data_IF_354540025779
#
_entry.id   IF_354540025779
#
_cell.length_a   1.000
_cell.length_b   1.000
_cell.length_c   1.000
_cell.angle_alpha   90.00
_cell.angle_beta   90.00
_cell.angle_gamma   90.00
#
_symmetry.space_group_name_H-M   'P 1'
#
loop_
_entity.id
_entity.type
_entity.pdbx_description
1 polymer ?
#
# COMPACT_ATOMS: atom_id res chain seq x y z
N UNK A 1 -27.76 8.84 -55.60
CA UNK A 1 -27.11 10.12 -55.40
C UNK A 1 -28.49 11.08 -54.75
N UNK A 2 -27.99 11.30 -53.22
CA UNK A 2 -28.65 12.23 -52.31
C UNK A 2 -29.80 11.42 -51.72
N UNK A 3 -29.13 10.60 -50.38
CA UNK A 3 -28.32 12.11 -49.21
C UNK A 3 -29.70 12.67 -48.88
N UNK A 4 -29.88 12.66 -47.31
CA UNK A 4 -30.21 13.90 -46.47
C UNK A 4 -31.76 13.66 -45.46
N UNK A 5 -32.03 13.11 -44.24
CA UNK A 5 -31.22 13.36 -43.09
C UNK A 5 -32.27 13.27 -41.96
N UNK A 6 -31.44 12.42 -40.89
CA UNK A 6 -32.21 12.43 -39.67
C UNK A 6 -32.82 13.55 -38.92
N UNK A 7 -34.09 13.27 -38.00
CA UNK A 7 -33.99 13.59 -36.99
C UNK A 7 -34.41 12.87 -35.76
N UNK A 8 -34.13 11.60 -34.78
CA UNK A 8 -34.71 10.81 -33.86
C UNK A 8 -34.30 11.68 -32.77
N UNK A 9 -35.13 12.62 -32.31
CA UNK A 9 -34.69 12.97 -30.85
C UNK A 9 -35.06 11.96 -29.86
N UNK A 10 -34.47 11.09 -29.25
CA UNK A 10 -34.26 10.14 -28.16
C UNK A 10 -33.06 10.54 -26.84
N UNK A 11 -33.77 11.89 -26.40
CA UNK A 11 -32.36 11.47 -24.94
C UNK A 11 -32.38 10.19 -24.64
N UNK A 12 -31.41 9.60 -24.58
CA UNK A 12 -31.14 8.18 -23.72
C UNK A 12 -30.31 8.70 -22.60
N UNK A 13 -30.47 8.97 -21.13
CA UNK A 13 -29.86 9.62 -20.11
C UNK A 13 -28.60 8.54 -20.16
N UNK A 14 -27.62 9.42 -19.16
CA UNK A 14 -26.33 8.70 -19.05
C UNK A 14 -26.50 7.86 -17.85
N UNK A 15 -26.32 6.47 -18.20
CA UNK A 15 -25.75 5.96 -17.12
C UNK A 15 -24.74 5.85 -16.88
N UNK A 16 -24.23 6.77 -16.23
CA UNK A 16 -23.05 6.72 -15.71
C UNK A 16 -22.65 5.34 -14.94
N UNK A 17 -22.47 4.37 -14.97
CA UNK A 17 -22.06 3.61 -14.18
C UNK A 17 -20.66 3.60 -14.00
N UNK A 18 -20.40 4.82 -13.07
CA UNK A 18 -19.52 5.01 -12.25
C UNK A 18 -19.35 3.45 -11.41
N UNK A 19 -18.27 2.71 -11.98
CA UNK A 19 -17.84 1.97 -11.02
C UNK A 19 -16.87 2.73 -9.98
N UNK A 20 -17.21 3.33 -9.23
CA UNK A 20 -16.46 3.32 -7.95
C UNK A 20 -15.45 2.67 -8.01
N UNK A 21 -14.72 2.27 -8.45
CA UNK A 21 -13.39 1.63 -8.08
C UNK A 21 -12.79 2.75 -6.95
N UNK A 22 -13.42 3.00 -5.74
CA UNK A 22 -12.67 3.42 -4.46
C UNK A 22 -11.58 2.20 -4.75
N UNK A 23 -10.48 3.29 -5.44
CA UNK A 23 -9.38 2.44 -5.17
C UNK A 23 -8.94 2.78 -4.17
N UNK A 24 -8.97 2.29 -3.06
CA UNK A 24 -8.67 1.93 -1.33
C UNK A 24 -7.15 2.37 -1.60
N UNK A 25 -6.97 3.71 -1.20
CA UNK A 25 -5.69 4.29 -1.35
C UNK A 25 -4.63 3.66 -0.53
N UNK A 26 -4.22 2.55 -0.77
CA UNK A 26 -3.41 1.47 -0.13
C UNK A 26 -2.09 2.83 0.26
N UNK A 27 -2.23 2.91 2.04
CA UNK A 27 -1.45 3.96 2.78
C UNK A 27 0.06 3.38 2.70
N UNK A 28 0.95 4.45 2.32
CA UNK A 28 2.15 4.04 2.05
C UNK A 28 2.85 5.00 3.02
N UNK A 29 4.41 4.64 3.75
CA UNK A 29 5.03 5.38 4.18
C UNK A 29 6.27 5.29 3.93
N UNK A 30 7.04 6.76 3.74
CA UNK A 30 8.41 6.51 3.26
C UNK A 30 9.42 6.41 4.74
N UNK A 31 9.89 5.24 4.50
CA UNK A 31 10.80 4.88 5.77
C UNK A 31 12.46 4.46 5.87
N UNK A 32 12.94 4.46 6.61
CA UNK A 32 14.28 3.74 7.01
C UNK A 32 14.43 2.70 7.47
N UNK A 33 14.81 1.42 7.29
CA UNK A 33 14.35 0.30 7.66
C UNK A 33 15.49 0.05 9.09
N UNK A 34 15.46 0.27 10.27
CA UNK A 34 16.41 0.12 11.09
C UNK A 34 16.50 -1.77 11.43
N UNK A 35 15.73 -2.19 11.89
CA UNK A 35 15.89 -3.56 11.94
C UNK A 35 14.45 -4.47 11.56
N UNK A 36 15.37 -5.90 11.63
CA UNK A 36 14.21 -6.72 10.80
C UNK A 36 14.20 -7.74 11.95
N UNK A 37 13.59 -8.44 12.74
CA UNK A 37 13.41 -9.36 13.81
C UNK A 37 12.54 -10.31 13.21
N UNK A 38 12.88 -11.75 12.78
CA UNK A 38 12.07 -13.07 12.71
C UNK A 38 11.05 -13.34 14.17
N UNK A 39 9.95 -13.72 13.88
CA UNK A 39 9.49 -14.46 14.74
C UNK A 39 8.83 -15.92 14.48
N UNK A 40 8.48 -16.69 15.33
CA UNK A 40 7.52 -18.14 14.76
C UNK A 40 6.03 -17.95 13.36
N UNK A 41 5.77 -16.82 13.79
CA UNK A 41 4.39 -16.35 12.80
C UNK A 41 4.77 -15.53 11.72
N UNK A 42 5.47 -14.88 12.01
CA UNK A 42 5.64 -13.31 11.64
C UNK A 42 7.12 -12.89 11.60
N UNK A 43 7.60 -11.91 10.60
CA UNK A 43 8.85 -10.61 10.67
C UNK A 43 8.32 -9.57 11.08
N UNK A 44 8.95 -8.59 12.06
CA UNK A 44 8.63 -7.80 12.64
C UNK A 44 9.61 -6.46 11.95
N UNK A 45 9.17 -5.38 11.29
CA UNK A 45 10.18 -4.81 10.59
C UNK A 45 9.87 -3.53 11.88
N UNK A 46 10.89 -2.99 12.00
CA UNK A 46 11.31 -1.38 12.61
C UNK A 46 11.56 -0.29 11.82
N UNK A 47 11.07 0.57 12.09
CA UNK A 47 11.29 1.66 10.81
C UNK A 47 11.30 3.00 11.87
N UNK A 48 12.01 4.18 10.57
CA UNK A 48 11.98 5.77 10.95
C UNK A 48 12.03 6.02 10.20
N UNK A 49 10.82 6.68 10.64
CA UNK A 49 10.11 8.36 8.84
C UNK A 49 11.45 8.53 8.23
N UNK A 50 11.57 9.31 7.09
CA UNK A 50 13.06 9.12 6.07
C UNK A 50 12.56 10.80 6.18
N UNK A 51 11.74 11.39 7.06
CA UNK A 51 11.89 13.59 6.56
C UNK A 51 12.13 13.56 7.71
N UNK A 52 10.71 12.98 8.95
CA UNK A 52 11.12 13.53 10.13
C UNK A 52 12.15 12.87 11.06
N UNK A 53 12.45 11.96 10.75
CA UNK A 53 13.79 10.92 11.90
C UNK A 53 13.01 10.18 13.36
N UNK A 54 11.84 10.53 13.34
CA UNK A 54 10.70 10.17 14.24
C UNK A 54 10.96 8.30 14.03
N UNK A 55 10.69 7.40 15.22
CA UNK A 55 10.53 6.20 15.01
C UNK A 55 8.79 5.88 14.77
N UNK A 56 8.76 4.92 13.57
CA UNK A 56 7.28 4.66 13.26
C UNK A 56 7.07 3.09 13.76
N UNK A 57 5.94 3.02 13.77
CA UNK A 57 5.20 1.81 14.72
C UNK A 57 5.97 0.26 13.77
N UNK A 58 5.79 -0.44 14.55
CA UNK A 58 6.26 -2.11 13.96
C UNK A 58 5.04 -2.57 13.25
N UNK A 59 5.47 -2.82 11.45
CA UNK A 59 5.36 -3.10 10.89
C UNK A 59 5.73 -4.77 10.86
N UNK A 60 4.72 -5.51 10.18
CA UNK A 60 4.78 -7.20 9.79
C UNK A 60 4.66 -7.38 8.65
N UNK A 61 5.27 -8.96 8.25
CA UNK A 61 4.79 -9.56 6.92
C UNK A 61 4.39 -10.83 7.71
N UNK A 62 3.44 -11.01 7.02
CA UNK A 62 3.53 -12.65 7.35
C UNK A 62 3.87 -13.73 6.30
N UNK A 63 4.42 -14.80 6.89
CA UNK A 63 5.25 -15.61 6.53
C UNK A 63 4.14 -16.29 5.26
N UNK A 64 2.73 -16.68 5.70
CA UNK A 64 2.02 -17.04 4.08
C UNK A 64 1.60 -16.08 3.25
N UNK A 65 2.64 -15.02 3.11
CA UNK A 65 2.21 -13.62 2.33
C UNK A 65 3.13 -13.84 1.20
N UNK A 66 1.85 -14.36 -0.04
CA UNK A 66 2.34 -14.65 -1.59
C UNK A 66 4.21 -14.63 -1.82
N UNK A 67 3.77 -13.18 -1.79
CA UNK A 67 5.29 -12.26 -2.20
C UNK A 67 6.29 -12.39 -0.79
N UNK A 68 6.24 -13.02 0.54
CA UNK A 68 7.01 -12.92 1.41
C UNK A 68 8.59 -12.65 0.99
N UNK A 69 8.89 -13.82 0.18
CA UNK A 69 10.50 -13.81 0.01
C UNK A 69 10.98 -12.76 -0.55
N UNK A 70 10.51 -11.81 -1.67
CA UNK A 70 10.47 -11.06 -2.00
C UNK A 70 10.53 -9.64 -1.32
N UNK A 71 9.26 -9.61 -0.45
CA UNK A 71 9.21 -8.02 0.42
C UNK A 71 10.70 -8.01 1.06
N UNK A 72 10.65 -9.50 2.39
CA UNK A 72 12.07 -9.69 2.63
C UNK A 72 13.48 -8.98 2.08
N UNK A 73 13.79 -9.51 1.35
CA UNK A 73 15.09 -9.35 0.23
C UNK A 73 15.24 -7.59 0.22
N UNK A 74 14.38 -7.47 -0.56
CA UNK A 74 14.26 -5.73 -0.41
C UNK A 74 14.13 -5.06 1.01
N UNK A 75 13.32 -5.70 2.19
CA UNK A 75 13.90 -5.12 3.38
C UNK A 75 14.76 -5.05 3.73
N UNK A 76 15.95 -6.22 3.88
CA UNK A 76 16.92 -6.83 3.98
C UNK A 76 18.21 -5.57 3.57
N UNK A 77 18.09 -5.49 2.04
CA UNK A 77 18.58 -4.67 1.09
C UNK A 77 18.52 -3.38 1.14
N UNK A 78 17.38 -2.95 1.59
CA UNK A 78 17.02 -1.28 2.27
C UNK A 78 17.53 -1.02 3.63
N UNK A 79 17.88 -2.06 4.51
CA UNK A 79 18.34 -2.19 5.92
C UNK A 79 20.01 -2.35 5.82
N UNK A 80 20.66 -3.28 4.31
CA UNK A 80 22.34 -2.83 4.81
C UNK A 80 22.53 -1.74 3.91
N UNK A 81 21.86 -1.45 3.08
CA UNK A 81 22.42 -0.01 2.58
C UNK A 81 21.64 1.35 3.23
N UNK A 82 21.38 1.47 4.39
CA UNK A 82 20.54 2.45 5.01
C UNK A 82 19.80 3.17 4.41
N UNK A 83 18.92 2.76 2.76
CA UNK A 83 17.97 3.73 1.64
C UNK A 83 16.57 3.62 2.71
N UNK A 84 16.38 4.70 2.42
CA UNK A 84 14.68 5.06 2.51
C UNK A 84 13.92 4.01 1.50
N UNK A 85 12.96 3.95 1.76
CA UNK A 85 12.05 2.66 1.14
C UNK A 85 10.78 3.35 1.11
N UNK A 86 9.65 3.00 0.10
CA UNK A 86 8.24 3.03 0.55
C UNK A 86 7.71 1.99 0.46
N UNK A 87 6.88 1.73 1.66
CA UNK A 87 6.41 0.59 2.44
C UNK A 87 4.60 0.77 2.09
N UNK A 88 3.84 0.31 1.46
CA UNK A 88 2.66 0.12 1.50
C UNK A 88 1.88 -0.79 2.22
N UNK A 89 0.82 -0.94 2.92
CA UNK A 89 0.17 -1.23 4.35
C UNK A 89 -0.90 -2.08 3.44
N UNK A 90 -0.94 -3.52 3.74
CA UNK A 90 -2.02 -4.15 3.30
C UNK A 90 -3.63 -3.45 4.77
N UNK A 91 -4.86 -3.12 3.86
CA UNK A 91 -6.31 -3.11 4.98
C UNK A 91 -6.61 -4.30 5.32
N UNK A 92 -6.55 -4.14 6.58
CA UNK A 92 -7.74 -5.79 6.94
C UNK A 92 -8.94 -5.44 6.40
N UNK A 93 -9.56 -6.04 6.05
CA UNK A 93 -11.08 -5.77 5.03
C UNK A 93 -12.21 -5.67 5.61
N UNK A 94 -12.04 -4.44 7.08
CA UNK A 94 -12.95 -3.52 7.72
C UNK A 94 -13.04 -2.71 8.45
N UNK A 95 -12.84 -1.85 7.42
CA UNK A 95 -13.74 -0.63 7.06
C UNK A 95 -13.13 0.59 7.96
N UNK A 96 -12.55 0.77 8.84
CA UNK A 96 -12.81 1.67 9.77
C UNK A 96 -11.23 2.38 10.51
N UNK A 97 -10.53 1.72 9.89
CA UNK A 97 -8.82 2.07 11.07
C UNK A 97 -8.04 2.74 9.93
N UNK A 98 -7.86 3.70 10.36
CA UNK A 98 -6.83 4.93 9.05
C UNK A 98 -5.67 4.36 9.55
N UNK A 99 -5.25 3.35 9.29
CA UNK A 99 -3.81 2.99 9.22
C UNK A 99 -2.82 3.79 8.84
N UNK A 100 -1.55 4.08 9.72
CA UNK A 100 -0.84 4.85 9.13
C UNK A 100 0.50 4.12 10.03
N UNK A 101 1.56 4.24 9.61
CA UNK A 101 3.21 4.16 10.06
C UNK A 101 3.41 4.74 11.88
N UNK A 102 2.50 5.52 12.31
CA UNK A 102 2.61 6.40 13.23
C UNK A 102 1.28 6.50 13.64
N UNK A 103 0.35 5.02 14.23
CA UNK A 103 -1.08 5.38 14.83
C UNK A 103 -1.09 4.26 16.11
N UNK A 104 0.36 3.81 16.14
CA UNK A 104 0.30 3.40 17.44
C UNK A 104 -0.17 1.47 17.17
N UNK A 105 -0.77 1.05 16.11
CA UNK A 105 -1.49 -0.04 15.62
C UNK A 105 0.26 -0.73 14.84
N UNK A 106 -0.39 -1.88 14.96
CA UNK A 106 0.66 -2.86 13.91
C UNK A 106 0.12 -2.96 12.53
N UNK A 107 1.22 -2.94 11.47
CA UNK A 107 0.70 -2.99 10.11
C UNK A 107 0.95 -3.78 9.42
N UNK A 108 0.28 -4.41 8.27
CA UNK A 108 1.03 -5.78 7.58
C UNK A 108 1.72 -4.73 6.37
N UNK A 109 2.77 -5.46 5.40
CA UNK A 109 3.38 -4.78 4.70
C UNK A 109 2.79 -5.67 3.74
N UNK A 110 2.57 -5.31 2.60
CA UNK A 110 1.83 -5.23 1.55
C UNK A 110 2.87 -5.75 0.35
N UNK A 111 3.65 -4.91 0.60
CA UNK A 111 4.51 -4.02 -0.73
C UNK A 111 5.80 -3.04 -0.49
N UNK A 112 6.83 -3.09 -1.33
CA UNK A 112 8.04 -2.45 -0.64
C UNK A 112 8.52 -1.81 -2.20
N UNK A 113 8.91 -0.33 -1.76
CA UNK A 113 9.57 0.03 -2.86
C UNK A 113 10.66 1.01 -2.66
N UNK A 114 11.79 0.69 -3.84
CA UNK A 114 12.51 2.05 -3.83
C UNK A 114 12.24 3.30 -4.32
N UNK A 115 12.72 4.55 -2.85
CA UNK A 115 12.01 5.86 -3.74
C UNK A 115 13.57 5.92 -4.30
#
# INVERSE_FOLDING_TARGET
MNLIRNVISSVVIFGSFGFANDALAARSCSVIVDDIQLNHSQVIVKTTNSITHLANDKLTLAYQDNQFGQILEKLAEAKGLETPVKIYILEEFNGDDARSCNDSITDYIGSVHRI
#
